data_IF_097762745218
#
_entry.id   IF_097762745218
#
_cell.length_a   1.000
_cell.length_b   1.000
_cell.length_c   1.000
_cell.angle_alpha   90.00
_cell.angle_beta   90.00
_cell.angle_gamma   90.00
#
_symmetry.space_group_name_H-M   'P 1'
#
loop_
_entity.id
_entity.type
_entity.pdbx_description
1 polymer ?
#
# COMPACT_ATOMS: atom_id res chain seq x y z
N UNK A 1 -16.38 24.29 -15.35
CA UNK A 1 -16.80 23.26 -15.65
C UNK A 1 -16.46 22.43 -14.54
N UNK A 2 -17.64 22.08 -14.19
CA UNK A 2 -17.85 20.55 -13.03
C UNK A 2 -17.59 19.04 -14.12
N UNK A 3 -16.43 18.82 -13.59
CA UNK A 3 -16.15 17.31 -14.12
C UNK A 3 -17.39 16.55 -13.52
N UNK A 4 -18.15 16.06 -14.51
CA UNK A 4 -19.91 15.23 -13.73
C UNK A 4 -18.93 13.38 -14.14
N UNK A 5 -18.90 12.97 -13.09
CA UNK A 5 -18.11 11.61 -13.21
C UNK A 5 -19.46 10.60 -13.59
N UNK A 6 -19.98 10.35 -14.56
CA UNK A 6 -21.33 8.88 -14.49
C UNK A 6 -20.69 7.92 -14.69
N UNK A 7 -21.21 7.29 -13.30
CA UNK A 7 -20.65 5.76 -13.49
C UNK A 7 -21.53 4.36 -14.13
N UNK A 8 -20.93 4.03 -15.37
CA UNK A 8 -21.57 2.94 -15.97
C UNK A 8 -22.32 2.00 -15.31
N UNK A 9 -21.89 1.39 -14.04
CA UNK A 9 -22.16 0.58 -13.39
C UNK A 9 -22.30 0.34 -11.54
N UNK A 10 -23.60 0.18 -11.03
CA UNK A 10 -23.72 0.12 -9.70
C UNK A 10 -23.24 -0.84 -8.87
N UNK A 11 -22.52 -0.46 -7.91
CA UNK A 11 -21.33 -1.56 -7.15
C UNK A 11 -21.76 -2.97 -6.97
N UNK A 12 -22.92 -3.40 -6.56
CA UNK A 12 -23.60 -4.32 -6.38
C UNK A 12 -23.36 -5.27 -7.86
N UNK A 13 -23.22 -4.81 -9.26
CA UNK A 13 -22.81 -5.66 -10.32
C UNK A 13 -21.33 -5.70 -9.97
N UNK A 14 -20.36 -5.16 -9.03
CA UNK A 14 -18.71 -5.81 -9.45
C UNK A 14 -18.56 -6.80 -8.46
N UNK A 15 -17.87 -7.96 -8.66
CA UNK A 15 -16.89 -9.13 -7.76
C UNK A 15 -18.74 -9.95 -8.14
N UNK A 16 -19.58 -10.01 -8.88
CA UNK A 16 -20.43 -11.31 -8.83
C UNK A 16 -19.83 -12.47 -9.03
N UNK A 17 -20.00 -13.66 -8.47
CA UNK A 17 -19.60 -14.92 -8.81
C UNK A 17 -19.79 -15.18 -10.20
N UNK A 18 -18.64 -15.07 -11.01
CA UNK A 18 -18.81 -15.81 -12.27
C UNK A 18 -19.12 -17.03 -11.95
N UNK A 19 -20.54 -17.29 -13.12
CA UNK A 19 -21.06 -18.50 -13.00
C UNK A 19 -20.77 -19.21 -14.10
N UNK A 20 -19.90 -20.04 -14.22
CA UNK A 20 -19.10 -21.06 -15.49
C UNK A 20 -20.38 -22.29 -15.48
N UNK A 21 -20.17 -22.40 -17.18
CA UNK A 21 -21.73 -23.19 -18.07
C UNK A 21 -20.57 -24.02 -18.82
N UNK A 22 -20.53 -25.06 -19.50
CA UNK A 22 -20.21 -25.59 -20.43
C UNK A 22 -21.19 -24.65 -20.92
N UNK A 23 -20.65 -23.92 -22.23
CA UNK A 23 -21.54 -23.10 -23.30
C UNK A 23 -20.39 -23.58 -24.79
N UNK A 24 -20.87 -23.62 -25.90
CA UNK A 24 -20.42 -23.59 -27.06
C UNK A 24 -20.03 -22.48 -27.06
N UNK A 25 -18.29 -22.25 -27.96
CA UNK A 25 -17.66 -21.21 -27.84
C UNK A 25 -18.08 -20.04 -28.58
N UNK A 26 -18.75 -18.51 -27.63
CA UNK A 26 -19.15 -17.83 -28.93
C UNK A 26 -18.22 -16.55 -29.33
N UNK A 27 -17.87 -16.11 -30.61
CA UNK A 27 -16.92 -15.50 -31.17
C UNK A 27 -17.89 -13.88 -30.38
N UNK A 28 -17.36 -13.15 -29.40
CA UNK A 28 -17.62 -11.94 -28.89
C UNK A 28 -17.30 -10.89 -29.48
N UNK A 29 -15.75 -10.75 -29.69
CA UNK A 29 -15.30 -10.11 -30.51
C UNK A 29 -14.20 -10.59 -31.17
N UNK A 30 -14.14 -9.92 -32.59
CA UNK A 30 -13.32 -9.97 -33.69
C UNK A 30 -12.58 -8.90 -33.98
N UNK A 31 -11.23 -8.30 -33.69
CA UNK A 31 -10.44 -7.27 -33.50
C UNK A 31 -9.02 -7.88 -34.91
N UNK A 32 -9.31 -7.08 -36.19
CA UNK A 32 -8.29 -7.33 -37.21
C UNK A 32 -7.19 -6.78 -36.67
N UNK A 33 -6.17 -7.22 -37.11
CA UNK A 33 -4.56 -6.48 -37.30
C UNK A 33 -5.03 -5.07 -38.27
N UNK A 34 -4.30 -4.29 -37.46
CA UNK A 34 -4.21 -3.02 -38.16
C UNK A 34 -3.26 -3.04 -39.15
N UNK A 35 -2.90 -2.95 -40.61
CA UNK A 35 -2.08 -3.31 -41.71
C UNK A 35 -1.38 -2.14 -41.42
N UNK A 36 -1.48 -1.16 -41.04
CA UNK A 36 -0.39 -0.26 -40.68
C UNK A 36 0.68 -0.20 -39.77
N UNK A 37 0.64 -1.08 -38.97
CA UNK A 37 1.52 -0.94 -37.84
C UNK A 37 2.63 -2.39 -38.14
N UNK A 38 3.06 -1.41 -38.92
CA UNK A 38 4.54 -2.83 -38.94
C UNK A 38 5.54 -3.00 -37.99
N UNK A 39 5.05 -2.47 -36.98
CA UNK A 39 6.45 -2.62 -35.91
C UNK A 39 5.52 -3.88 -34.73
N UNK A 40 5.83 -4.90 -34.97
CA UNK A 40 5.74 -5.98 -33.91
C UNK A 40 7.53 -5.86 -33.42
N UNK A 41 6.79 -4.86 -32.13
CA UNK A 41 7.92 -4.97 -30.65
C UNK A 41 8.27 -6.52 -30.59
N UNK A 42 9.43 -7.12 -30.34
CA UNK A 42 9.62 -8.14 -29.74
C UNK A 42 9.27 -8.08 -28.12
N UNK A 43 7.92 -8.55 -27.41
CA UNK A 43 7.94 -7.98 -25.98
C UNK A 43 8.86 -8.97 -25.47
N UNK A 44 9.16 -8.98 -24.75
CA UNK A 44 9.95 -9.83 -23.70
C UNK A 44 9.11 -10.29 -22.48
N UNK A 45 8.88 -11.84 -22.42
CA UNK A 45 8.59 -11.86 -21.93
C UNK A 45 8.45 -11.22 -19.89
N UNK A 46 9.01 -11.03 -19.63
CA UNK A 46 9.58 -10.49 -18.83
C UNK A 46 8.75 -8.74 -17.83
N UNK A 47 8.17 -7.96 -19.03
CA UNK A 47 7.59 -6.86 -18.75
C UNK A 47 5.81 -6.70 -18.89
N UNK A 48 5.49 -7.90 -18.85
CA UNK A 48 4.11 -8.10 -18.51
C UNK A 48 2.71 -7.96 -17.34
N UNK A 49 3.24 -6.49 -16.57
CA UNK A 49 2.30 -6.34 -15.45
C UNK A 49 0.71 -6.72 -16.43
N UNK A 50 0.09 -7.94 -15.61
CA UNK A 50 -1.58 -8.06 -14.81
C UNK A 50 -1.44 -7.39 -14.15
N UNK A 51 -2.32 -6.35 -15.02
CA UNK A 51 -3.37 -5.54 -14.24
C UNK A 51 -4.34 -6.87 -13.55
N UNK A 52 -4.09 -7.56 -12.66
CA UNK A 52 -5.53 -8.88 -11.43
C UNK A 52 -6.05 -7.16 -10.12
N UNK A 53 -6.15 -6.30 -10.99
CA UNK A 53 -7.26 -5.29 -9.90
C UNK A 53 -8.65 -5.97 -10.11
N UNK A 54 -9.02 -6.16 -9.02
CA UNK A 54 -10.79 -6.34 -9.16
C UNK A 54 -11.21 -4.70 -9.40
N UNK A 55 -11.98 -4.63 -10.33
CA UNK A 55 -12.76 -3.53 -10.93
C UNK A 55 -13.69 -3.15 -9.36
N UNK A 56 -13.47 -1.84 -8.63
CA UNK A 56 -14.05 -1.25 -7.37
C UNK A 56 -14.91 -0.49 -8.15
N UNK A 57 -16.15 0.24 -7.29
CA UNK A 57 -16.66 1.33 -7.75
C UNK A 57 -15.79 2.19 -6.42
N UNK A 58 -15.59 3.31 -6.70
CA UNK A 58 -15.45 4.32 -5.71
C UNK A 58 -16.08 4.05 -4.71
N UNK A 59 -15.35 4.68 -3.33
CA UNK A 59 -16.15 4.24 -1.91
C UNK A 59 -15.54 5.61 -1.27
N UNK A 60 -16.35 6.52 -0.57
CA UNK A 60 -15.65 7.31 0.36
C UNK A 60 -15.62 6.50 1.48
N UNK A 61 -14.34 6.24 2.20
CA UNK A 61 -14.41 5.82 3.50
C UNK A 61 -13.85 6.90 4.25
N UNK A 62 -14.64 7.29 5.07
CA UNK A 62 -13.76 8.28 5.97
C UNK A 62 -13.25 7.28 7.42
N UNK A 63 -11.25 7.34 6.90
CA UNK A 63 -10.73 7.28 7.82
C UNK A 63 -10.42 8.28 9.26
N UNK A 64 -11.03 7.66 10.38
CA UNK A 64 -10.71 8.82 11.51
C UNK A 64 -8.82 8.75 11.92
N UNK A 65 -9.25 10.07 12.31
CA UNK A 65 -7.42 10.43 12.96
C UNK A 65 -7.27 9.84 14.32
N UNK A 66 -6.70 8.95 14.01
CA UNK A 66 -5.54 8.07 15.25
C UNK A 66 -4.65 8.57 15.88
N UNK A 67 -4.69 9.02 17.01
CA UNK A 67 -3.11 9.54 17.69
C UNK A 67 -2.47 8.63 18.65
N UNK A 68 -1.61 8.76 17.49
CA UNK A 68 -0.17 7.68 18.19
C UNK A 68 1.03 8.16 18.93
N UNK A 69 1.11 7.49 20.33
CA UNK A 69 2.75 8.11 20.90
C UNK A 69 3.43 6.82 20.66
N UNK A 70 4.58 7.46 20.55
CA UNK A 70 5.97 6.31 20.86
C UNK A 70 6.75 6.73 21.70
N UNK A 71 6.86 5.79 22.71
CA UNK A 71 7.45 6.04 24.00
C UNK A 71 8.51 4.79 24.00
N UNK A 72 10.00 5.32 24.30
CA UNK A 72 10.67 4.31 24.56
C UNK A 72 11.59 4.70 26.08
N UNK A 73 11.83 3.49 26.92
CA UNK A 73 12.41 3.46 27.79
C UNK A 73 13.71 3.44 27.90
N UNK A 74 15.00 4.08 27.92
CA UNK A 74 16.29 3.96 28.13
C UNK A 74 16.71 4.09 29.77
N UNK A 75 16.86 2.76 29.56
CA UNK A 75 17.83 2.17 30.68
C UNK A 75 19.35 2.43 30.92
N UNK A 76 19.91 3.82 31.38
CA UNK A 76 21.09 4.32 31.99
C UNK A 76 20.92 3.35 33.25
N UNK A 77 22.41 2.37 32.97
CA UNK A 77 22.44 1.90 34.33
C UNK A 77 23.17 2.71 35.28
N UNK A 78 22.91 3.07 36.14
CA UNK A 78 23.34 4.39 36.87
C UNK A 78 23.60 3.71 38.52
N UNK A 79 24.73 3.40 39.01
CA UNK A 79 25.22 2.86 40.30
C UNK A 79 25.84 4.17 40.99
N UNK A 80 25.15 5.27 40.74
CA UNK A 80 25.66 6.39 41.56
C UNK A 80 24.20 7.09 42.88
N UNK A 81 24.91 6.74 43.98
CA UNK A 81 24.26 7.61 44.84
C UNK A 81 23.30 9.14 44.67
N UNK A 82 22.49 9.17 45.00
CA UNK A 82 21.19 9.99 44.97
C UNK A 82 21.58 11.66 44.80
N UNK A 83 22.27 11.56 45.61
CA UNK A 83 23.00 12.98 45.73
C UNK A 83 24.63 13.38 44.90
N UNK A 84 24.75 12.51 44.38
CA UNK A 84 26.15 12.52 43.17
C UNK A 84 25.58 12.69 41.99
N UNK A 85 26.46 13.85 41.22
CA UNK A 85 26.29 14.16 39.66
C UNK A 85 27.30 13.22 39.25
N UNK A 86 27.25 12.23 38.22
CA UNK A 86 28.44 11.76 37.61
C UNK A 86 29.11 12.59 36.99
N UNK A 87 28.84 13.63 36.26
CA UNK A 87 28.77 14.39 35.23
C UNK A 87 30.36 15.38 35.98
N UNK A 88 29.75 15.63 37.46
CA UNK A 88 31.24 16.64 38.24
C UNK A 88 32.04 15.54 38.13
N UNK A 89 33.41 15.69 38.57
CA UNK A 89 35.04 15.15 38.78
C UNK A 89 34.83 14.90 40.30
N UNK A 90 34.59 16.22 41.09
CA UNK A 90 35.15 15.75 41.95
C UNK A 90 34.02 15.14 42.86
N UNK A 91 32.69 15.37 42.54
CA UNK A 91 32.11 14.48 43.63
C UNK A 91 32.40 12.73 43.15
N UNK A 92 32.79 12.64 41.98
CA UNK A 92 32.44 11.08 41.83
C UNK A 92 34.07 10.53 42.12
N UNK A 93 35.21 11.25 42.72
CA UNK A 93 36.62 11.37 43.29
C UNK A 93 36.36 10.84 44.07
N UNK A 94 35.67 11.13 44.84
CA UNK A 94 35.15 10.86 46.68
C UNK A 94 34.42 9.72 46.99
N UNK A 95 34.05 8.85 45.88
CA UNK A 95 33.39 7.53 46.01
C UNK A 95 34.65 6.62 45.85
N UNK A 96 35.63 7.14 44.48
CA UNK A 96 36.58 5.97 43.93
C UNK A 96 37.45 6.06 45.04
N UNK A 97 37.53 6.14 46.18
CA UNK A 97 38.70 6.04 47.14
C UNK A 97 38.46 4.69 47.71
#
# INVERSE_FOLDING_TARGET
>A
MELTYAYTKTREMFGRQCVFSDRAEELIVNIPPDPGVTGILPKTTKDQAVQSCQEMSEHEVNTRSFETNSRGINHLEGGWPKDINPSEMEQTMRIRK
#
